data_IF_375689788619
#
_entry.id   IF_375689788619
#
_cell.length_a   1.000
_cell.length_b   1.000
_cell.length_c   1.000
_cell.angle_alpha   90.00
_cell.angle_beta   90.00
_cell.angle_gamma   90.00
#
_symmetry.space_group_name_H-M   'P 1'
#
loop_
_entity.id
_entity.type
_entity.pdbx_description
1 polymer ?
#
# COMPACT_ATOMS: atom_id res chain seq x y z
N UNK A 1 9.74 -23.56 27.53
CA UNK A 1 10.32 -22.78 26.46
C UNK A 1 10.37 -21.75 27.34
N UNK A 2 11.87 -20.14 27.34
CA UNK A 2 12.02 -20.13 28.34
C UNK A 2 10.84 -18.31 27.96
N UNK A 3 11.05 -17.40 28.91
CA UNK A 3 10.54 -16.04 28.87
C UNK A 3 10.63 -15.48 27.65
N UNK A 4 12.32 -15.51 27.25
CA UNK A 4 13.07 -14.72 26.40
C UNK A 4 13.04 -15.55 25.03
N UNK A 5 12.90 -16.82 24.67
CA UNK A 5 12.92 -17.56 23.43
C UNK A 5 10.91 -17.26 23.00
N UNK A 6 10.32 -16.78 24.26
CA UNK A 6 9.12 -16.57 23.94
C UNK A 6 8.86 -15.16 23.00
N UNK A 7 9.38 -14.42 23.95
CA UNK A 7 9.48 -12.70 23.37
C UNK A 7 10.46 -13.15 21.74
N UNK A 8 11.61 -13.59 21.80
CA UNK A 8 12.26 -13.80 20.35
C UNK A 8 10.77 -14.12 19.78
N UNK A 9 10.01 -15.56 19.76
CA UNK A 9 9.22 -15.98 18.67
C UNK A 9 7.98 -15.01 18.61
N UNK A 10 7.63 -14.06 19.89
CA UNK A 10 6.49 -13.43 19.39
C UNK A 10 7.00 -11.99 18.08
N UNK A 11 8.17 -11.73 18.35
CA UNK A 11 8.94 -10.72 17.97
C UNK A 11 9.19 -11.13 16.40
N UNK A 12 9.45 -12.42 16.04
CA UNK A 12 9.80 -13.12 15.05
C UNK A 12 8.22 -12.94 13.88
N UNK A 13 7.36 -13.79 14.42
CA UNK A 13 5.93 -13.81 14.19
C UNK A 13 5.61 -12.76 13.49
N UNK A 14 5.65 -11.73 14.71
CA UNK A 14 5.29 -10.66 13.89
C UNK A 14 5.82 -9.36 12.93
N UNK A 15 7.21 -9.41 12.60
CA UNK A 15 8.01 -9.60 11.93
C UNK A 15 7.54 -10.23 10.56
N UNK A 16 7.17 -11.25 10.58
CA UNK A 16 6.76 -12.17 9.49
C UNK A 16 5.12 -11.18 9.06
N UNK A 17 4.48 -10.79 9.47
CA UNK A 17 3.23 -10.73 9.31
C UNK A 17 3.01 -9.58 8.73
N UNK A 18 4.31 -8.54 8.63
CA UNK A 18 4.47 -7.01 8.52
C UNK A 18 5.25 -6.86 7.24
N UNK A 19 5.93 -8.29 7.00
CA UNK A 19 6.55 -8.54 5.64
C UNK A 19 5.59 -8.96 5.12
N UNK A 20 4.87 -10.10 5.22
CA UNK A 20 3.59 -10.09 4.67
C UNK A 20 2.85 -9.36 4.29
N UNK A 21 2.23 -8.29 4.64
CA UNK A 21 1.26 -7.08 4.78
C UNK A 21 2.11 -6.80 3.77
N UNK A 22 3.04 -5.93 3.83
CA UNK A 22 4.00 -5.03 2.94
C UNK A 22 4.33 -6.02 1.09
N UNK A 23 4.27 -7.21 1.37
CA UNK A 23 4.35 -7.20 0.12
C UNK A 23 2.95 -7.65 -0.25
N UNK A 24 2.05 -7.64 -0.09
CA UNK A 24 0.68 -7.59 -0.43
C UNK A 24 0.16 -5.92 -0.98
N UNK A 25 0.45 -5.15 0.16
CA UNK A 25 0.64 -3.61 -0.32
C UNK A 25 1.35 -3.27 -1.63
N UNK A 26 2.81 -3.92 -1.45
CA UNK A 26 3.06 -3.95 -3.25
C UNK A 26 2.42 -4.86 -4.10
N UNK A 27 1.84 -5.46 -4.12
CA UNK A 27 1.11 -6.41 -4.99
C UNK A 27 -0.09 -5.72 -5.63
N UNK A 28 -0.87 -5.24 -4.61
CA UNK A 28 -2.34 -4.21 -4.87
C UNK A 28 -1.50 -2.84 -5.55
N UNK A 29 -0.47 -2.45 -5.07
CA UNK A 29 -0.16 -1.00 -5.83
C UNK A 29 0.55 -1.20 -7.00
N UNK A 30 1.03 -2.08 -7.48
CA UNK A 30 1.30 -2.63 -8.97
C UNK A 30 -0.23 -2.64 -9.71
N UNK A 31 -1.18 -3.39 -8.99
CA UNK A 31 -2.10 -3.66 -9.27
C UNK A 31 -3.24 -2.31 -10.00
N UNK A 32 -3.62 -1.10 -8.97
CA UNK A 32 -4.06 -0.06 -9.00
C UNK A 32 -3.43 0.47 -10.03
N UNK A 33 -2.08 0.50 -10.25
CA UNK A 33 -1.12 1.47 -10.98
C UNK A 33 -1.29 0.95 -12.37
N UNK A 34 -1.34 -0.12 -12.56
CA UNK A 34 -1.55 -0.73 -13.80
C UNK A 34 -3.48 -0.21 -14.39
N UNK A 35 -4.57 -0.48 -13.32
CA UNK A 35 -5.77 -0.52 -13.98
C UNK A 35 -5.66 1.39 -13.95
N UNK A 36 -5.09 2.02 -12.92
CA UNK A 36 -4.98 3.39 -13.82
C UNK A 36 -4.87 3.87 -15.33
N UNK A 37 -3.30 2.91 -15.37
CA UNK A 37 -2.98 3.15 -17.40
C UNK A 37 -3.72 2.69 -18.14
N UNK A 38 -4.28 1.96 -17.47
CA UNK A 38 -5.42 1.38 -18.65
C UNK A 38 -6.87 1.99 -18.65
N UNK A 39 -6.58 2.49 -17.63
CA UNK A 39 -8.13 3.57 -17.60
C UNK A 39 -8.28 5.01 -18.78
N UNK A 40 -6.77 5.57 -18.34
CA UNK A 40 -5.95 6.62 -19.21
C UNK A 40 -6.03 5.88 -20.97
N UNK A 41 -5.61 4.55 -21.18
CA UNK A 41 -5.34 3.83 -22.12
C UNK A 41 -6.91 4.18 -22.92
N UNK A 42 -7.78 3.11 -22.49
CA UNK A 42 -9.24 3.25 -22.34
C UNK A 42 -9.71 4.31 -23.23
N UNK A 43 -9.97 5.78 -22.31
CA UNK A 43 -10.14 6.86 -22.70
C UNK A 43 -9.84 7.27 -23.57
N UNK A 44 -8.57 7.61 -24.45
CA UNK A 44 -7.62 7.77 -25.51
C UNK A 44 -8.09 6.59 -26.68
N UNK A 45 -8.35 5.54 -26.66
CA UNK A 45 -8.87 5.08 -27.60
C UNK A 45 -10.14 5.54 -27.50
N UNK A 46 -11.04 5.27 -27.07
CA UNK A 46 -13.08 5.74 -27.15
C UNK A 46 -12.71 6.97 -27.68
N UNK A 47 -11.63 8.47 -27.59
CA UNK A 47 -11.41 9.70 -27.74
C UNK A 47 -11.32 9.51 -29.72
N UNK A 48 -10.71 8.58 -29.91
CA UNK A 48 -10.17 8.52 -31.56
C UNK A 48 -11.32 7.76 -32.37
N UNK A 49 -11.92 6.77 -31.59
CA UNK A 49 -12.85 5.89 -32.42
C UNK A 49 -14.44 6.19 -32.18
N UNK A 50 -14.34 7.81 -31.61
CA UNK A 50 -16.02 8.01 -31.45
C UNK A 50 -16.05 9.44 -31.48
N UNK A 51 -17.40 9.71 -31.94
CA UNK A 51 -17.87 11.22 -32.13
C UNK A 51 -18.04 11.48 -31.03
N UNK A 52 -17.26 11.09 -29.68
CA UNK A 52 -17.45 11.06 -28.28
C UNK A 52 -17.64 13.10 -28.05
N UNK A 53 -18.08 13.73 -26.84
CA UNK A 53 -18.07 14.84 -26.42
C UNK A 53 -17.54 15.19 -25.90
N UNK A 54 -16.44 15.76 -25.99
CA UNK A 54 -15.19 16.12 -25.96
C UNK A 54 -15.35 16.84 -24.12
N UNK A 55 -15.84 17.61 -24.15
CA UNK A 55 -16.32 17.88 -22.69
C UNK A 55 -16.65 16.75 -21.67
N UNK A 56 -17.47 15.31 -22.07
CA UNK A 56 -17.55 14.48 -21.24
C UNK A 56 -16.59 13.83 -21.41
N UNK A 57 -15.02 13.84 -22.28
CA UNK A 57 -14.01 13.05 -22.35
C UNK A 57 -13.34 13.70 -21.16
N UNK A 58 -13.04 15.25 -21.28
CA UNK A 58 -12.18 15.85 -20.24
C UNK A 58 -12.90 15.66 -18.50
N UNK A 59 -14.15 15.44 -18.50
CA UNK A 59 -14.88 15.26 -17.56
C UNK A 59 -14.33 13.58 -17.01
N UNK A 60 -14.50 12.62 -17.39
CA UNK A 60 -13.78 11.46 -17.42
C UNK A 60 -12.25 11.45 -16.66
N UNK A 61 -11.53 11.99 -17.86
CA UNK A 61 -10.29 12.43 -17.83
C UNK A 61 -9.76 12.72 -15.92
N UNK A 62 -10.72 14.12 -15.80
CA UNK A 62 -10.61 14.63 -14.16
C UNK A 62 -11.03 13.84 -13.37
N UNK A 63 -11.83 13.29 -13.28
CA UNK A 63 -12.28 11.89 -12.57
C UNK A 63 -11.23 10.81 -12.11
N UNK A 64 -10.76 10.07 -13.41
CA UNK A 64 -9.62 9.05 -12.96
C UNK A 64 -8.33 10.12 -12.35
N UNK A 65 -8.12 11.62 -12.88
CA UNK A 65 -6.88 12.01 -12.08
C UNK A 65 -7.38 12.15 -10.88
N UNK A 66 -8.69 12.42 -10.26
CA UNK A 66 -9.15 12.31 -8.81
C UNK A 66 -9.13 10.88 -8.14
N UNK A 67 -9.26 9.98 -8.82
CA UNK A 67 -9.52 8.63 -8.13
C UNK A 67 -7.85 8.05 -7.94
N UNK A 68 -7.15 8.21 -9.29
CA UNK A 68 -5.53 8.31 -9.05
C UNK A 68 -4.85 9.45 -7.77
N UNK A 69 -5.17 10.72 -7.55
CA UNK A 69 -4.63 11.32 -6.21
C UNK A 69 -5.05 10.63 -5.14
N UNK A 70 -6.25 10.64 -4.70
CA UNK A 70 -6.93 9.74 -3.40
C UNK A 70 -6.28 8.62 -3.45
N UNK A 71 -6.01 7.45 -4.50
CA UNK A 71 -5.27 5.95 -4.66
C UNK A 71 -3.83 6.31 -4.03
N UNK A 72 -3.23 7.21 -4.54
CA UNK A 72 -1.98 7.38 -4.07
C UNK A 72 -1.62 7.68 -2.83
N UNK A 73 -2.60 8.42 -2.06
CA UNK A 73 -2.29 9.34 -0.85
C UNK A 73 -2.84 7.76 -0.01
N UNK A 74 -3.50 7.30 -0.23
CA UNK A 74 -4.08 6.44 0.53
C UNK A 74 -2.73 4.80 0.79
N UNK A 75 -2.37 4.74 -0.37
CA UNK A 75 -1.04 3.77 -0.45
C UNK A 75 0.47 4.02 -0.04
N UNK A 76 0.58 5.79 0.55
CA UNK A 76 1.65 6.07 0.87
C UNK A 76 1.17 6.21 2.43
N UNK A 77 -0.20 6.83 3.03
CA UNK A 77 -0.60 6.45 4.51
C UNK A 77 -0.60 4.89 4.92
N UNK A 78 -0.93 3.40 3.81
CA UNK A 78 -0.63 2.42 4.06
C UNK A 78 1.06 2.10 4.76
N UNK A 79 1.56 2.39 3.62
CA UNK A 79 3.01 2.31 3.67
C UNK A 79 3.65 2.57 4.68
N UNK A 80 3.19 4.27 5.47
CA UNK A 80 3.37 4.49 6.64
C UNK A 80 3.10 4.14 7.67
N UNK A 81 2.14 3.66 7.73
CA UNK A 81 1.39 3.07 8.79
C UNK A 81 2.21 1.59 9.37
N UNK A 82 2.67 0.62 8.05
CA UNK A 82 3.75 -0.53 8.26
C UNK A 82 4.34 -0.21 8.78
N UNK A 83 5.82 0.98 8.03
CA UNK A 83 6.98 1.35 8.41
C UNK A 83 6.75 1.83 10.13
N UNK A 84 5.70 2.51 10.58
CA UNK A 84 5.75 2.86 11.82
C UNK A 84 5.09 1.08 12.79
N UNK A 85 4.82 0.15 12.51
CA UNK A 85 4.41 -0.91 13.15
C UNK A 85 5.79 -1.69 13.14
N UNK A 86 6.26 -1.38 12.41
CA UNK A 86 7.43 -2.54 12.09
C UNK A 86 8.77 -1.73 13.31
N UNK A 87 9.04 -0.27 12.92
CA UNK A 87 9.39 0.37 13.94
C UNK A 87 9.27 -0.20 16.09
N UNK A 88 7.59 0.04 16.03
CA UNK A 88 6.88 -0.17 17.18
C UNK A 88 7.31 -1.47 17.80
N UNK A 89 7.48 -2.80 16.93
CA UNK A 89 8.20 -3.99 16.78
C UNK A 89 8.97 -4.21 17.76
N UNK A 90 10.08 -3.39 16.87
CA UNK A 90 11.53 -3.79 16.72
C UNK A 90 11.88 -2.91 18.51
N UNK A 91 11.09 -1.38 18.36
CA UNK A 91 11.37 -1.04 20.03
C UNK A 91 10.60 -1.81 21.47
N UNK A 92 9.72 -2.52 20.86
CA UNK A 92 8.56 -3.42 22.35
C UNK A 92 9.62 -4.58 22.74
N UNK A 93 10.57 -5.39 21.48
CA UNK A 93 11.25 -6.37 21.43
C UNK A 93 12.49 -5.76 22.07
N UNK A 94 13.29 -4.92 21.76
CA UNK A 94 14.01 -4.29 22.36
C UNK A 94 13.62 -3.81 24.12
N UNK A 95 12.76 -3.47 24.08
CA UNK A 95 12.22 -2.83 25.73
C UNK A 95 12.16 -4.74 26.71
N UNK A 96 11.35 -5.31 25.88
CA UNK A 96 11.48 -6.63 26.53
C UNK A 96 12.45 -7.57 26.97
N UNK A 97 13.45 -7.74 26.05
CA UNK A 97 14.61 -8.04 26.49
C UNK A 97 15.51 -7.48 27.41
N UNK A 98 15.62 -5.98 27.17
CA UNK A 98 16.51 -5.58 28.33
C UNK A 98 16.05 -5.80 29.73
N UNK A 99 14.38 -6.37 30.06
CA UNK A 99 14.45 -6.94 31.13
C UNK A 99 15.11 -8.41 31.57
N UNK A 100 15.04 -9.07 30.77
CA UNK A 100 16.33 -10.52 30.84
C UNK A 100 17.56 -10.01 31.45
N UNK A 101 18.24 -8.82 30.69
CA UNK A 101 20.20 -8.31 31.06
C UNK A 101 20.03 -7.62 32.48
#
# INVERSE_FOLDING_TARGET
MSSEEQVLSDYQANRRKLEDEEDLVKRVDRKGQHLIEQAFYDLDVTARQSQADPQALAFIRQEIMRAQQTYDETIVTIKKQLAQKAEDNELAYREKMKQYH
#
